data_IF_402544742672
#
_entry.id   IF_402544742672
#
_cell.length_a   1.000
_cell.length_b   1.000
_cell.length_c   1.000
_cell.angle_alpha   90.00
_cell.angle_beta   90.00
_cell.angle_gamma   90.00
#
_symmetry.space_group_name_H-M   'P 1'
#
loop_
_entity.id
_entity.type
_entity.pdbx_description
1 polymer ?
#
# COMPACT_ATOMS: atom_id res chain seq x y z
N UNK A 1 -9.21 55.71 -25.43
CA UNK A 1 -8.14 55.51 -24.79
C UNK A 1 -7.74 55.26 -22.98
N UNK A 2 -8.95 55.35 -22.32
CA UNK A 2 -8.48 55.60 -21.02
C UNK A 2 -8.66 54.17 -20.26
N UNK A 3 -10.00 53.24 -21.43
CA UNK A 3 -10.31 51.71 -21.23
C UNK A 3 -8.83 51.20 -21.20
N UNK A 4 -8.01 51.08 -22.66
CA UNK A 4 -6.76 50.23 -22.74
C UNK A 4 -6.17 50.30 -21.31
N UNK A 5 -5.69 51.48 -21.33
CA UNK A 5 -5.02 51.49 -19.55
C UNK A 5 -5.24 50.70 -18.89
N UNK A 6 -6.79 50.71 -18.32
CA UNK A 6 -7.05 49.99 -17.54
C UNK A 6 -6.66 48.33 -17.16
N UNK A 7 -7.31 47.94 -18.77
CA UNK A 7 -6.98 46.56 -19.15
C UNK A 7 -5.73 46.37 -18.87
N UNK A 8 -4.41 46.99 -19.19
CA UNK A 8 -3.43 45.95 -19.68
C UNK A 8 -2.99 46.62 -18.02
N UNK A 9 -3.19 46.89 -17.23
CA UNK A 9 -2.79 47.17 -15.06
C UNK A 9 -3.54 45.84 -14.45
N UNK A 10 -4.59 45.58 -15.56
CA UNK A 10 -5.15 44.09 -14.79
C UNK A 10 -4.60 42.79 -15.43
N UNK A 11 -4.15 43.29 -16.63
CA UNK A 11 -3.36 42.14 -16.85
C UNK A 11 -2.18 41.86 -16.64
N UNK A 12 -1.04 42.83 -16.64
CA UNK A 12 0.14 43.15 -15.80
C UNK A 12 -0.26 42.32 -14.49
N UNK A 13 -1.52 42.68 -13.42
CA UNK A 13 -1.07 42.40 -12.07
C UNK A 13 -1.60 40.77 -11.69
N UNK A 14 -2.56 40.52 -12.61
CA UNK A 14 -2.89 39.01 -13.03
C UNK A 14 -1.49 37.97 -13.62
N UNK A 15 -0.64 38.50 -14.79
CA UNK A 15 0.79 38.06 -14.95
C UNK A 15 1.78 37.94 -13.65
N UNK A 16 2.05 39.30 -12.57
CA UNK A 16 2.66 38.62 -11.47
C UNK A 16 2.17 38.29 -10.52
N UNK A 17 0.62 38.18 -10.51
CA UNK A 17 -0.19 36.91 -9.82
C UNK A 17 0.35 35.83 -9.85
N UNK A 18 0.49 35.06 -11.39
CA UNK A 18 0.67 33.83 -11.99
C UNK A 18 2.36 33.88 -11.53
N UNK A 19 3.03 34.76 -11.51
CA UNK A 19 4.37 34.46 -12.10
C UNK A 19 5.02 34.04 -10.44
N UNK A 20 4.38 34.96 -9.32
CA UNK A 20 4.82 34.12 -8.24
C UNK A 20 4.14 32.51 -7.44
N UNK A 21 2.99 32.22 -8.25
CA UNK A 21 2.29 31.31 -7.91
C UNK A 21 2.95 30.00 -8.73
N UNK A 22 3.78 30.22 -10.25
CA UNK A 22 4.62 29.26 -10.94
C UNK A 22 6.02 29.17 -10.12
N UNK A 23 6.62 30.15 -9.61
CA UNK A 23 7.90 29.89 -9.21
C UNK A 23 8.18 29.40 -7.78
N UNK A 24 6.55 29.94 -6.33
CA UNK A 24 6.64 28.71 -5.60
C UNK A 24 5.97 27.39 -5.54
N UNK A 25 5.68 27.23 -6.68
CA UNK A 25 4.73 25.46 -6.96
C UNK A 25 6.27 24.53 -7.73
N UNK A 26 7.73 25.53 -8.26
CA UNK A 26 8.80 25.02 -8.87
C UNK A 26 9.69 24.91 -7.78
N UNK A 27 9.35 26.00 -6.41
CA UNK A 27 10.35 25.54 -5.15
C UNK A 27 9.56 24.44 -4.55
N UNK A 28 8.35 24.67 -4.35
CA UNK A 28 8.35 23.31 -3.42
C UNK A 28 8.16 21.74 -4.20
N UNK A 29 7.69 21.62 -5.66
CA UNK A 29 8.55 20.86 -6.27
C UNK A 29 10.27 20.42 -5.98
N UNK A 30 10.91 21.01 -6.11
CA UNK A 30 12.49 21.16 -5.56
C UNK A 30 12.70 20.90 -4.40
N UNK A 31 12.20 21.43 -3.42
CA UNK A 31 12.49 20.71 -2.56
C UNK A 31 11.62 18.90 -2.12
N UNK A 32 10.50 18.60 -2.39
CA UNK A 32 10.43 17.62 -2.46
C UNK A 32 11.31 16.39 -3.13
N UNK A 33 11.65 16.85 -4.64
CA UNK A 33 12.72 15.99 -5.36
C UNK A 33 14.11 15.64 -4.39
N UNK A 34 14.58 16.60 -4.18
CA UNK A 34 15.97 17.29 -3.27
C UNK A 34 16.06 16.68 -1.67
N UNK A 35 14.69 16.48 -1.32
CA UNK A 35 14.58 15.72 -0.14
C UNK A 35 14.89 13.93 -0.10
N UNK A 36 14.29 13.57 -1.45
CA UNK A 36 14.67 12.61 -1.93
C UNK A 36 15.66 11.43 -2.54
N UNK A 37 16.73 12.57 -2.21
CA UNK A 37 18.38 11.95 -2.65
C UNK A 37 19.10 11.77 -1.61
N UNK A 38 19.17 10.00 -0.94
CA UNK A 38 20.24 9.77 -0.38
C UNK A 38 21.27 10.53 0.56
N UNK A 39 20.80 9.72 2.23
CA UNK A 39 22.15 9.80 2.83
C UNK A 39 23.00 8.56 2.18
N UNK A 40 23.98 9.57 1.68
CA UNK A 40 25.35 8.92 1.39
C UNK A 40 26.46 8.40 2.28
N UNK A 41 26.70 7.57 3.34
CA UNK A 41 27.55 7.20 3.89
C UNK A 41 28.65 8.20 4.16
N UNK A 42 28.91 8.23 5.66
CA UNK A 42 29.69 8.46 6.67
C UNK A 42 30.83 7.21 6.21
N UNK A 43 32.25 7.21 6.08
CA UNK A 43 33.26 6.19 5.60
C UNK A 43 32.91 5.05 7.04
N UNK A 44 32.37 3.63 6.99
CA UNK A 44 32.19 2.75 8.09
C UNK A 44 33.85 2.53 8.25
N UNK A 45 33.60 2.74 9.95
CA UNK A 45 34.68 2.63 10.65
C UNK A 45 34.13 0.88 10.45
N UNK A 46 35.04 -0.22 10.53
CA UNK A 46 34.55 -1.71 10.55
C UNK A 46 34.27 -1.75 12.36
N UNK A 47 33.11 -2.07 12.84
CA UNK A 47 32.51 -1.96 13.99
C UNK A 47 32.59 -3.36 14.08
N UNK A 48 33.20 -4.06 15.01
CA UNK A 48 32.61 -5.66 14.76
C UNK A 48 31.19 -6.20 15.56
N UNK A 49 30.34 -4.94 15.29
CA UNK A 49 29.07 -5.59 16.24
C UNK A 49 28.22 -4.81 15.85
N UNK A 50 27.83 -4.37 14.14
CA UNK A 50 26.56 -4.41 13.80
C UNK A 50 25.97 -6.20 14.07
N UNK A 51 24.42 -6.04 14.68
CA UNK A 51 23.87 -6.89 14.61
C UNK A 51 22.88 -6.81 12.89
N UNK A 52 23.14 -7.99 12.49
CA UNK A 52 22.31 -8.09 10.79
C UNK A 52 21.41 -7.31 11.31
N UNK A 53 20.75 -6.47 10.41
CA UNK A 53 19.50 -5.83 10.05
C UNK A 53 18.27 -7.21 9.94
N UNK A 54 17.08 -7.36 10.45
CA UNK A 54 16.35 -8.19 10.10
C UNK A 54 15.98 -8.14 8.75
N UNK A 55 16.33 -9.23 7.96
CA UNK A 55 15.69 -9.49 6.88
C UNK A 55 14.26 -9.48 6.78
N UNK A 56 13.77 -8.78 5.70
CA UNK A 56 12.83 -8.54 5.41
C UNK A 56 12.03 -9.53 4.47
N UNK A 57 10.79 -10.39 5.57
CA UNK A 57 10.25 -11.30 4.90
C UNK A 57 9.51 -11.08 3.63
N UNK A 58 9.08 -9.67 2.81
CA UNK A 58 8.14 -9.35 2.06
C UNK A 58 9.11 -8.25 1.15
N UNK A 59 8.60 -8.35 0.21
CA UNK A 59 8.76 -6.62 -0.69
C UNK A 59 8.14 -5.48 -0.46
N UNK A 60 7.01 -5.73 -0.07
CA UNK A 60 6.17 -4.85 0.26
C UNK A 60 6.30 -4.27 1.70
N UNK A 61 6.31 -2.91 2.24
CA UNK A 61 6.18 -2.91 3.88
C UNK A 61 4.93 -2.38 4.00
N UNK A 62 3.60 -2.31 3.55
CA UNK A 62 2.47 -2.85 3.85
C UNK A 62 2.15 -4.16 3.39
N UNK A 63 1.46 -4.75 4.36
CA UNK A 63 1.19 -6.07 4.57
C UNK A 63 -0.57 -6.23 4.43
N UNK A 64 -1.17 -5.59 4.70
CA UNK A 64 -2.44 -5.45 4.95
C UNK A 64 -3.29 -6.04 3.07
N UNK A 65 -4.22 -6.65 3.78
CA UNK A 65 -4.74 -7.66 2.51
C UNK A 65 -6.11 -7.68 2.31
N UNK A 66 -6.84 -6.75 1.40
CA UNK A 66 -8.31 -6.31 1.57
C UNK A 66 -8.46 -6.75 0.22
N UNK A 67 -10.23 -7.33 0.01
CA UNK A 67 -10.38 -7.40 -0.81
C UNK A 67 -11.57 -6.55 -1.31
N UNK A 68 -11.93 -6.11 -2.63
CA UNK A 68 -13.00 -5.31 -3.47
C UNK A 68 -14.30 -6.44 -3.03
N UNK A 69 -15.38 -4.96 -3.25
CA UNK A 69 -16.84 -5.37 -3.57
C UNK A 69 -17.12 -6.69 -4.37
N UNK A 70 -16.47 -6.51 -5.85
CA UNK A 70 -16.62 -7.59 -6.77
C UNK A 70 -16.12 -9.21 -6.17
N UNK A 71 -14.63 -9.02 -5.44
CA UNK A 71 -14.13 -10.14 -5.10
C UNK A 71 -15.10 -10.42 -4.01
N UNK A 72 -15.45 -9.25 -2.61
CA UNK A 72 -16.38 -10.04 -1.71
C UNK A 72 -17.80 -10.49 -2.15
N UNK A 73 -18.35 -10.59 -3.82
CA UNK A 73 -19.61 -11.22 -4.23
C UNK A 73 -19.13 -12.65 -4.28
N UNK A 74 -18.14 -12.37 -5.08
CA UNK A 74 -17.62 -14.03 -5.20
C UNK A 74 -17.11 -14.86 -3.51
N UNK A 75 -16.89 -13.79 -3.16
CA UNK A 75 -16.26 -15.02 -1.50
C UNK A 75 -17.70 -14.92 -0.45
N UNK A 76 -18.90 -14.53 -0.89
CA UNK A 76 -19.81 -14.40 0.16
C UNK A 76 -20.98 -14.80 -1.06
N UNK A 77 -21.53 -16.11 -1.42
CA UNK A 77 -22.16 -16.46 -2.53
C UNK A 77 -23.57 -15.95 -1.69
N UNK A 78 -24.45 -15.21 -2.56
CA UNK A 78 -26.33 -14.93 -1.86
C UNK A 78 -26.82 -15.75 -2.87
N UNK A 79 -27.48 -16.93 -2.07
CA UNK A 79 -28.38 -17.84 -2.85
C UNK A 79 -29.71 -17.72 -1.76
N UNK A 80 -30.99 -17.25 -2.18
CA UNK A 80 -32.40 -17.26 -1.84
C UNK A 80 -32.58 -16.87 -0.74
N UNK A 81 -31.85 -15.70 -0.10
CA UNK A 81 -32.12 -15.43 0.89
C UNK A 81 -30.50 -15.62 2.08
N UNK A 82 -30.29 -16.71 1.28
CA UNK A 82 -28.59 -16.75 2.29
C UNK A 82 -27.62 -16.44 2.09
N UNK A 83 -27.02 -16.55 2.84
CA UNK A 83 -25.11 -16.43 2.67
C UNK A 83 -24.36 -17.26 2.92
N UNK A 84 -23.53 -18.18 2.06
CA UNK A 84 -22.42 -18.87 1.97
C UNK A 84 -20.93 -18.24 1.84
N UNK A 85 -20.12 -18.66 2.44
CA UNK A 85 -19.00 -18.54 2.17
C UNK A 85 -18.16 -19.68 1.41
N UNK A 86 -17.72 -19.45 0.43
CA UNK A 86 -16.85 -19.86 -1.01
C UNK A 86 -15.47 -19.96 -0.34
N UNK A 87 -14.89 -20.81 0.71
CA UNK A 87 -13.61 -20.75 0.95
C UNK A 87 -12.51 -21.02 -0.33
N UNK A 88 -12.46 -21.63 -1.20
CA UNK A 88 -11.76 -21.98 -2.78
C UNK A 88 -11.81 -20.60 -3.15
N UNK A 89 -12.72 -19.09 -3.40
CA UNK A 89 -12.73 -18.23 -3.75
C UNK A 89 -11.75 -17.41 -2.94
N UNK A 90 -11.93 -17.60 -1.68
CA UNK A 90 -11.60 -16.71 -0.43
C UNK A 90 -9.98 -16.98 -0.68
N UNK A 91 -9.62 -18.40 -1.21
CA UNK A 91 -8.06 -18.91 -0.65
C UNK A 91 -7.36 -17.60 -2.01
N UNK A 92 -8.12 -18.58 -3.13
CA UNK A 92 -7.35 -17.76 -4.65
C UNK A 92 -7.42 -16.27 -4.44
N UNK A 93 -8.18 -15.70 -4.00
CA UNK A 93 -8.25 -13.90 -3.94
C UNK A 93 -7.26 -13.72 -3.05
N UNK A 94 -6.93 -14.36 -1.77
CA UNK A 94 -6.15 -13.81 -0.70
C UNK A 94 -4.45 -14.34 -1.69
N UNK A 95 -5.05 -15.40 -2.02
CA UNK A 95 -3.20 -15.92 -2.76
C UNK A 95 -2.60 -14.84 -3.67
N UNK A 96 -3.92 -13.91 -4.32
CA UNK A 96 -3.45 -13.55 -5.82
C UNK A 96 -3.23 -12.06 -4.89
N UNK A 97 -3.49 -11.86 -3.57
CA UNK A 97 -3.26 -10.05 -2.94
C UNK A 97 -1.82 -10.63 -2.17
N UNK A 98 -1.67 -11.75 -1.41
CA UNK A 98 -0.40 -12.27 -1.13
C UNK A 98 0.78 -11.97 -1.97
N UNK A 99 0.77 -12.63 -3.16
CA UNK A 99 1.73 -12.81 -3.93
C UNK A 99 1.96 -11.36 -4.64
N UNK A 100 1.40 -10.10 -4.43
CA UNK A 100 1.70 -8.81 -4.76
C UNK A 100 2.28 -7.96 -3.50
N UNK A 101 2.35 -9.10 -2.38
CA UNK A 101 3.42 -8.66 -1.32
C UNK A 101 4.61 -9.02 -1.68
N UNK A 102 4.83 -9.80 -2.56
CA UNK A 102 6.05 -9.76 -2.92
C UNK A 102 7.01 -11.00 -1.45
N UNK A 103 6.11 -11.81 -1.15
CA UNK A 103 6.74 -13.21 -0.63
C UNK A 103 8.60 -13.58 -0.74
N UNK A 104 9.18 -13.12 0.06
CA UNK A 104 11.07 -13.61 -0.59
C UNK A 104 11.22 -14.99 0.08
N UNK A 105 10.57 -15.97 0.64
CA UNK A 105 10.36 -17.10 0.94
C UNK A 105 10.37 -18.09 -0.48
N UNK A 106 11.21 -19.18 -0.56
CA UNK A 106 10.59 -19.78 -1.52
C UNK A 106 10.07 -20.96 -0.82
N UNK A 107 9.37 -21.36 -0.64
CA UNK A 107 9.31 -22.26 0.58
C UNK A 107 7.33 -21.28 1.18
N UNK A 108 7.08 -21.45 0.60
CA UNK A 108 5.61 -20.73 1.21
C UNK A 108 4.42 -21.49 1.54
N UNK A 109 4.11 -21.88 3.19
CA UNK A 109 3.76 -22.44 3.85
C UNK A 109 2.28 -21.43 3.95
N UNK A 110 0.99 -21.31 3.86
CA UNK A 110 -0.23 -20.99 3.92
C UNK A 110 -1.36 -21.96 4.83
N UNK A 111 -1.30 -21.37 6.32
CA UNK A 111 -2.32 -22.20 6.75
C UNK A 111 -3.75 -21.42 6.87
N UNK A 112 -5.02 -22.06 6.46
CA UNK A 112 -6.06 -21.18 6.48
C UNK A 112 -6.92 -22.45 7.94
N UNK A 113 -7.81 -20.87 8.35
CA UNK A 113 -8.74 -21.70 9.67
C UNK A 113 -9.70 -20.91 9.33
N UNK A 114 -10.89 -21.24 10.06
CA UNK A 114 -12.20 -21.11 10.21
C UNK A 114 -12.25 -21.94 11.41
N UNK A 115 -13.88 -20.26 11.70
CA UNK A 115 -14.35 -20.80 13.25
C UNK A 115 -15.13 -21.69 13.05
N UNK A 116 -16.39 -22.02 12.42
CA UNK A 116 -17.35 -23.01 12.47
C UNK A 116 -17.60 -23.27 10.77
N UNK A 117 -17.45 -24.61 10.33
CA UNK A 117 -17.78 -24.93 9.09
C UNK A 117 -19.08 -24.70 8.10
N UNK A 118 -20.32 -24.78 9.56
CA UNK A 118 -21.57 -24.36 8.79
C UNK A 118 -22.05 -22.77 8.84
N UNK A 119 -21.20 -22.27 9.60
CA UNK A 119 -21.43 -20.67 9.59
C UNK A 119 -20.08 -20.08 10.19
N UNK A 120 -19.85 -19.78 8.85
CA UNK A 120 -17.97 -19.27 8.57
C UNK A 120 -18.55 -17.15 8.85
N UNK A 121 -17.87 -17.03 9.93
CA UNK A 121 -18.47 -15.75 10.41
C UNK A 121 -16.50 -15.28 10.29
N UNK A 122 -15.38 -16.16 10.96
CA UNK A 122 -13.82 -15.68 10.70
C UNK A 122 -13.16 -16.36 10.12
N UNK A 123 -12.15 -15.59 9.30
CA UNK A 123 -11.11 -16.94 8.49
C UNK A 123 -9.98 -16.17 8.95
N UNK A 124 -9.29 -17.11 9.55
CA UNK A 124 -7.67 -16.70 10.36
C UNK A 124 -6.65 -17.43 8.60
N UNK A 125 -5.34 -16.69 8.34
CA UNK A 125 -4.64 -17.22 7.34
C UNK A 125 -3.30 -16.82 8.19
N UNK A 126 -2.19 -17.68 8.12
CA UNK A 126 -1.42 -17.97 8.64
C UNK A 126 -0.46 -17.92 7.99
N UNK A 127 1.08 -17.65 8.00
CA UNK A 127 2.14 -17.44 6.84
C UNK A 127 3.71 -17.75 8.00
N UNK A 128 4.25 -18.53 8.21
CA UNK A 128 5.68 -18.72 8.91
C UNK A 128 6.83 -18.00 7.53
N UNK A 129 7.22 -17.31 7.99
CA UNK A 129 8.71 -17.19 6.85
C UNK A 129 9.75 -17.17 8.29
N UNK A 130 10.76 -18.01 7.87
CA UNK A 130 11.53 -18.73 8.93
C UNK A 130 11.23 -18.28 9.95
N UNK A 131 11.38 -17.73 11.26
CA UNK A 131 11.26 -17.54 12.27
C UNK A 131 9.98 -16.19 12.97
N UNK A 132 9.41 -15.73 11.73
CA UNK A 132 8.08 -14.76 11.63
C UNK A 132 7.08 -15.51 11.46
N UNK A 133 6.09 -15.17 12.48
CA UNK A 133 5.03 -15.43 12.10
C UNK A 133 4.17 -14.41 11.76
N UNK A 134 3.32 -14.97 10.38
CA UNK A 134 2.26 -13.15 10.16
C UNK A 134 0.90 -14.06 10.18
N UNK A 135 0.29 -13.48 10.20
CA UNK A 135 -1.47 -13.44 10.44
C UNK A 135 -2.15 -12.74 10.01
N UNK A 136 -3.10 -12.95 9.03
CA UNK A 136 -4.54 -12.15 8.58
C UNK A 136 -5.57 -12.13 9.18
N UNK A 137 -6.79 -11.71 9.40
CA UNK A 137 -8.19 -12.12 10.47
C UNK A 137 -9.04 -11.16 9.20
N UNK A 138 -9.64 -12.24 8.54
CA UNK A 138 -10.81 -11.50 8.15
C UNK A 138 -12.49 -11.89 8.52
N UNK A 139 -13.38 -10.65 9.05
CA UNK A 139 -14.45 -11.22 9.71
C UNK A 139 -15.73 -10.86 8.51
N UNK A 140 -16.42 -11.76 8.65
CA UNK A 140 -17.80 -11.09 7.07
C UNK A 140 -18.67 -10.67 7.95
#
# INVERSE_FOLDING_TARGET
MKTKKRFVKIFFSLLIVFFIVSTFSTFIYFLLTNNKNEVKATPEVTNPNNKPEPKKDFASNNLEISFNIDQNIYILKYHDGAVSFEMDNFKYFFLQKFNKLGPKSQNINLKFSIDDKKNIKNVNVFYTAGETLYSWLFTL
#
